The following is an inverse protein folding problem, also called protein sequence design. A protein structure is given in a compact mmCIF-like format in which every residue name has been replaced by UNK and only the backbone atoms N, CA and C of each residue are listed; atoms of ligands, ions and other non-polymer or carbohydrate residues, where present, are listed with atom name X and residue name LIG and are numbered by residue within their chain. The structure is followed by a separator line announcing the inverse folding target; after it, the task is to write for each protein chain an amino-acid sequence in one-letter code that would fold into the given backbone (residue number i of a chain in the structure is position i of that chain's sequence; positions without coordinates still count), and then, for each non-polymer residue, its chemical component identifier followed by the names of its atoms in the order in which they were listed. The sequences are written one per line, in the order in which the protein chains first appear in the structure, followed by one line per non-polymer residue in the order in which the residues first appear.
data_IF_475837156320
#
_entry.id   IF_475837156320
#
_cell.length_a   1.000
_cell.length_b   1.000
_cell.length_c   1.000
_cell.angle_alpha   90.00
_cell.angle_beta   90.00
_cell.angle_gamma   90.00
#
_symmetry.space_group_name_H-M   'P 1'
#
loop_
_entity.id
_entity.type
_entity.pdbx_description
1 polymer ?
#
# COMPACT_ATOMS: atom_id res chain seq x y z
N UNK A 1 -9.45 -7.11 6.52
CA UNK A 1 -8.86 -6.64 7.52
C UNK A 1 -7.71 -6.76 7.48
N UNK A 2 -6.85 -5.19 7.95
CA UNK A 2 -5.40 -5.13 8.35
C UNK A 2 -5.09 -5.86 9.79
N UNK A 3 -3.93 -6.44 9.70
CA UNK A 3 -3.65 -7.59 11.12
C UNK A 3 -2.52 -6.99 10.98
N UNK A 4 -2.24 -6.75 12.41
CA UNK A 4 -1.00 -6.13 13.83
C UNK A 4 -0.67 -7.51 14.61
N UNK A 5 0.40 -7.99 14.62
CA UNK A 5 1.27 -8.71 14.80
C UNK A 5 2.48 -7.80 16.35
N UNK A 6 2.20 -7.65 17.61
CA UNK A 6 3.11 -7.20 18.54
C UNK A 6 2.82 -5.61 18.19
N UNK A 7 1.83 -4.87 17.70
CA UNK A 7 1.80 -4.02 17.68
C UNK A 7 2.15 -3.02 16.21
N UNK A 8 2.85 -3.94 15.58
CA UNK A 8 2.85 -3.54 13.86
C UNK A 8 2.33 -4.43 13.01
N UNK A 9 2.34 -3.80 12.02
CA UNK A 9 1.37 -4.03 10.99
C UNK A 9 2.38 -5.21 10.22
N UNK A 10 1.29 -6.35 10.13
CA UNK A 10 1.59 -7.20 9.27
C UNK A 10 1.32 -7.49 7.60
N UNK A 11 0.18 -7.94 7.26
CA UNK A 11 -0.45 -7.86 6.46
C UNK A 11 -1.78 -7.91 6.02
N UNK A 12 -2.44 -8.02 5.23
CA UNK A 12 -3.88 -8.19 5.31
C UNK A 12 -4.63 -9.58 4.82
N UNK A 13 -5.86 -10.58 4.98
CA UNK A 13 -5.62 -11.68 4.50
C UNK A 13 -5.24 -12.39 3.23
N UNK A 14 -5.07 -11.50 2.57
CA UNK A 14 -4.72 -12.39 1.03
C UNK A 14 -3.90 -10.91 0.10
N UNK A 15 -3.35 -10.10 0.73
CA UNK A 15 -2.61 -8.74 0.67
C UNK A 15 -1.49 -8.18 1.46
N UNK A 16 -0.69 -7.51 0.45
CA UNK A 16 0.14 -6.62 1.35
C UNK A 16 -0.53 -5.45 1.22
N UNK A 17 -0.32 -5.21 2.38
CA UNK A 17 -0.63 -3.32 3.07
C UNK A 17 0.45 -2.19 2.73
N UNK A 18 0.14 -1.43 2.30
CA UNK A 18 1.27 -0.43 1.85
C UNK A 18 0.90 0.85 2.65
N UNK A 19 1.43 1.95 3.69
CA UNK A 19 1.08 3.20 3.87
C UNK A 19 1.69 3.93 3.54
N UNK A 20 1.09 5.00 2.89
CA UNK A 20 1.60 6.22 2.52
C UNK A 20 1.72 7.64 3.46
N UNK A 21 2.36 8.24 3.68
CA UNK A 21 2.90 9.44 4.62
C UNK A 21 3.93 10.23 3.90
N UNK A 22 3.41 11.71 3.77
CA UNK A 22 4.36 12.52 3.62
C UNK A 22 4.79 12.54 2.21
N UNK A 23 4.20 11.72 0.91
CA UNK A 23 4.11 11.48 -0.23
C UNK A 23 5.35 10.56 -0.12
N UNK A 24 5.48 9.43 0.70
CA UNK A 24 6.79 8.77 0.70
C UNK A 24 5.31 6.88 0.72
N UNK A 25 6.00 6.34 0.13
CA UNK A 25 5.13 4.66 0.13
C UNK A 25 6.22 3.33 0.94
N UNK A 26 5.58 3.06 2.10
CA UNK A 26 5.98 2.45 2.66
C UNK A 26 5.39 1.19 3.09
N UNK A 27 6.25 -0.20 3.12
CA UNK A 27 5.71 -1.28 3.50
C UNK A 27 6.16 -2.18 4.22
N UNK A 28 6.13 -2.87 4.71
CA UNK A 28 6.57 -4.16 5.74
C UNK A 28 7.87 -4.84 5.13
N UNK A 29 9.09 -4.89 5.76
CA UNK A 29 10.02 -6.06 5.65
C UNK A 29 9.44 -7.20 5.67
N UNK A 30 10.09 -7.63 4.29
CA UNK A 30 10.25 -9.22 3.55
C UNK A 30 10.62 -10.39 4.77
N UNK A 31 9.22 -10.58 5.72
CA UNK A 31 10.13 -11.67 6.92
C UNK A 31 9.05 -12.94 6.12
N UNK A 32 9.69 -13.96 7.05
CA UNK A 32 9.22 -15.36 6.99
C UNK A 32 7.17 -15.17 7.09
N UNK A 33 6.74 -13.45 7.26
CA UNK A 33 5.33 -13.57 7.45
C UNK A 33 4.54 -12.95 7.17
N UNK A 34 5.02 -12.65 5.46
CA UNK A 34 4.47 -12.20 4.63
C UNK A 34 4.61 -12.60 3.50
N UNK A 35 3.35 -13.49 2.55
CA UNK A 35 3.01 -14.18 1.59
C UNK A 35 4.30 -13.30 0.05
N UNK A 36 5.32 -14.62 -0.17
CA UNK A 36 5.98 -14.42 -1.26
C UNK A 36 5.63 -14.30 -2.86
N UNK A 37 4.31 -13.77 -2.55
CA UNK A 37 3.07 -13.94 -3.64
C UNK A 37 2.52 -12.52 -4.52
N UNK A 38 2.97 -11.47 -3.57
CA UNK A 38 2.46 -10.23 -4.16
C UNK A 38 3.86 -9.44 -4.38
N UNK A 39 3.65 -9.26 -5.36
CA UNK A 39 5.21 -8.28 -6.35
C UNK A 39 5.74 -7.00 -5.22
N UNK A 40 5.84 -7.11 -4.52
CA UNK A 40 7.07 -6.03 -4.06
C UNK A 40 7.88 -5.22 -4.43
N UNK A 41 8.74 -6.23 -5.72
CA UNK A 41 9.29 -5.98 -6.92
C UNK A 41 8.36 -4.82 -7.28
N UNK A 42 7.16 -5.26 -8.14
CA UNK A 42 6.35 -4.12 -8.94
C UNK A 42 6.04 -3.11 -8.33
N UNK A 43 5.82 -2.95 -7.30
CA UNK A 43 5.17 -2.10 -6.53
C UNK A 43 6.50 -0.97 -6.19
N UNK A 44 8.00 -1.60 -5.85
CA UNK A 44 8.80 -0.29 -5.64
C UNK A 44 9.50 -0.03 -7.07
N UNK A 45 9.10 -1.02 -8.18
CA UNK A 45 9.82 -0.68 -9.84
C UNK A 45 8.42 0.72 -10.63
N UNK A 46 7.39 0.41 -9.58
CA UNK A 46 6.11 1.53 -10.39
C UNK A 46 6.50 2.95 -9.04
N UNK A 47 6.89 2.84 -8.00
CA UNK A 47 7.77 3.75 -6.90
C UNK A 47 8.38 4.58 -7.95
N UNK A 48 9.37 3.85 -8.11
CA UNK A 48 10.97 4.26 -8.97
C UNK A 48 10.81 4.38 -10.04
N UNK A 49 10.11 4.34 -10.77
CA UNK A 49 9.19 4.98 -12.59
C UNK A 49 8.86 6.28 -11.86
N UNK A 50 7.44 6.42 -11.00
CA UNK A 50 6.98 7.92 -10.61
C UNK A 50 7.35 8.65 -9.93
N UNK A 51 8.89 8.77 -9.74
CA UNK A 51 9.61 9.28 -8.88
C UNK A 51 9.27 9.18 -7.10
N UNK A 52 8.24 8.48 -6.83
CA UNK A 52 7.69 8.28 -5.34
C UNK A 52 8.84 7.38 -4.21
N UNK A 53 9.10 8.53 -3.20
CA UNK A 53 10.00 7.68 -2.47
C UNK A 53 9.47 6.26 -1.90
N UNK A 54 10.45 5.37 -1.86
CA UNK A 54 9.97 3.90 -1.01
C UNK A 54 10.43 3.40 -0.18
N UNK A 55 9.93 2.74 0.98
CA UNK A 55 10.68 2.13 1.85
C UNK A 55 10.37 1.22 2.60
N UNK A 56 11.12 0.04 2.89
CA UNK A 56 10.84 -0.76 3.37
C UNK A 56 11.16 -1.01 5.37
N UNK A 57 10.16 -0.68 6.43
CA UNK A 57 10.25 -0.49 7.59
C UNK A 57 9.73 -1.12 8.49
N UNK A 58 9.86 -1.61 9.75
CA UNK A 58 8.59 -1.92 10.61
C UNK A 58 7.59 -0.59 10.73
N UNK A 59 6.46 -0.87 10.68
CA UNK A 59 5.10 0.02 10.69
C UNK A 59 4.19 -0.07 12.02
N UNK A 60 4.19 0.91 13.28
CA UNK A 60 3.62 0.71 13.85
C UNK A 60 1.95 0.88 13.64
N UNK A 61 1.23 0.49 14.74
CA UNK A 61 -0.36 0.64 14.65
C UNK A 61 -0.59 2.60 14.66
N UNK A 62 0.25 3.37 14.99
CA UNK A 62 -0.16 4.88 14.91
C UNK A 62 0.30 4.98 13.81
N UNK A 63 1.08 4.44 13.07
CA UNK A 63 1.78 4.89 11.89
C UNK A 63 0.75 5.01 10.83
N UNK A 64 -0.08 3.18 10.60
CA UNK A 64 -1.42 2.91 9.93
C UNK A 64 -2.41 4.12 10.21
N UNK A 65 -2.53 4.31 11.42
CA UNK A 65 -3.64 5.21 11.97
C UNK A 65 -3.57 6.28 11.26
N UNK A 66 -2.16 6.85 11.15
CA UNK A 66 -2.09 8.34 10.56
C UNK A 66 -1.69 8.85 9.91
N UNK A 67 -1.94 7.51 8.68
CA UNK A 67 -1.66 7.42 7.10
C UNK A 67 -2.36 8.40 6.16
N UNK A 68 -1.73 8.80 5.24
CA UNK A 68 -2.38 9.58 4.18
C UNK A 68 -3.15 9.14 3.65
N UNK A 69 -2.36 8.16 2.93
CA UNK A 69 -3.01 7.41 2.02
C UNK A 69 -2.97 5.45 2.94
N UNK A 70 -3.95 4.23 2.74
CA UNK A 70 -3.44 3.20 2.80
C UNK A 70 -3.94 2.12 1.66
N UNK A 71 -3.13 1.86 1.14
CA UNK A 71 -3.34 0.94 -0.04
C UNK A 71 -3.73 -0.98 0.52
N UNK A 72 -3.90 -1.61 -0.40
CA UNK A 72 -3.57 -3.12 -0.55
C UNK A 72 -2.96 -3.28 -1.97
N UNK A 73 -2.51 -4.27 -1.73
CA UNK A 73 -2.40 -5.08 -3.05
C UNK A 73 -2.27 -6.33 -3.14
N UNK A 74 -2.82 -7.23 -4.67
CA UNK A 74 -2.41 -8.31 -4.55
C UNK A 74 -2.72 -8.73 -6.03
N UNK A 75 -2.23 -10.37 -6.68
CA UNK A 75 -3.02 -10.24 -7.53
C UNK A 75 -4.38 -10.19 -8.77
N UNK A 76 -5.44 -10.25 -7.39
CA UNK A 76 -6.39 -10.45 -7.89
C UNK A 76 -7.19 -8.59 -7.32
N UNK A 77 -6.42 -8.05 -6.40
CA UNK A 77 -6.77 -6.55 -6.32
C UNK A 77 -6.03 -5.29 -6.90
N UNK A 78 -4.95 -6.42 -7.41
CA UNK A 78 -4.00 -5.40 -7.80
C UNK A 78 -3.68 -3.89 -7.46
N UNK A 79 -3.88 -2.57 -7.24
CA UNK A 79 -3.38 -1.76 -6.19
C UNK A 79 -5.03 -1.44 -5.44
N UNK A 80 -5.47 -1.19 -4.49
CA UNK A 80 -6.27 -1.28 -4.04
C UNK A 80 -6.41 0.18 -2.73
N UNK A 81 -7.16 0.90 -3.28
CA UNK A 81 -7.05 2.40 -1.92
C UNK A 81 -7.65 1.55 -0.68
N UNK A 82 -7.71 1.74 0.45
CA UNK A 82 -8.38 1.93 1.77
C UNK A 82 -8.76 2.94 2.06
N UNK A 83 -9.44 2.77 1.97
CA UNK A 83 -10.67 4.30 2.75
C UNK A 83 -11.18 4.81 4.17
N UNK A 84 -11.41 3.52 4.53
CA UNK A 84 -11.99 3.13 5.76
C UNK A 84 -11.60 1.54 6.44
N UNK A 85 -10.80 2.04 7.96
CA UNK A 85 -9.95 1.03 8.20
C UNK A 85 -11.08 1.07 9.95
N UNK A 86 -11.48 -0.31 10.23
CA UNK A 86 -12.00 0.01 11.43
C UNK A 86 -13.36 0.75 11.49
N UNK A 87 -13.65 1.44 10.47
CA UNK A 87 -14.82 2.10 10.87
C UNK A 87 -14.51 3.73 10.80
N UNK A 88 -13.37 4.17 10.08
CA UNK A 88 -12.74 5.15 10.66
C UNK A 88 -12.12 5.70 8.86
N UNK A 89 -12.70 6.74 8.73
CA UNK A 89 -12.00 6.99 7.43
C UNK A 89 -10.28 7.47 7.22
N UNK A 90 -9.71 6.82 6.55
CA UNK A 90 -8.22 7.06 6.21
C UNK A 90 -7.70 8.32 5.82
N UNK A 91 -7.21 8.82 6.05
CA UNK A 91 -6.12 10.03 5.89
C UNK A 91 -6.39 10.98 6.27
N UNK A 92 -6.33 12.48 6.00
CA UNK A 92 -6.64 13.48 6.59
C UNK A 92 -7.23 14.76 5.27
N UNK A 93 -8.05 15.90 6.02
CA UNK A 93 -8.57 17.11 5.18
C UNK A 93 -8.92 16.59 3.83
N UNK A 94 -8.61 17.20 2.81
CA UNK A 94 -9.68 17.11 1.51
C UNK A 94 -9.55 15.43 0.67
N UNK A 95 -8.76 14.52 1.47
CA UNK A 95 -8.57 12.98 1.31
C UNK A 95 -9.32 12.11 2.22
N UNK A 96 -9.77 12.93 3.32
CA UNK A 96 -10.27 11.54 4.42
C UNK A 96 -11.65 11.00 3.84
N UNK A 97 -11.22 9.90 3.99
CA UNK A 97 -12.23 8.58 3.55
C UNK A 97 -12.17 8.45 1.82
N UNK A 98 -11.21 9.09 1.32
CA UNK A 98 -11.38 9.10 -0.45
C UNK A 98 -9.75 8.75 -0.71
N UNK A 99 -9.61 7.84 -2.41
CA UNK A 99 -8.55 7.77 -2.72
C UNK A 99 -7.42 8.62 -3.04
N UNK A 100 -5.93 8.90 -2.57
CA UNK A 100 -5.35 9.83 -2.78
C UNK A 100 -4.49 9.96 -3.78
N UNK A 101 -4.17 11.00 -4.09
CA UNK A 101 -2.92 11.11 -5.11
C UNK A 101 -1.84 9.98 -5.33
N UNK A 102 -1.26 9.06 -4.82
CA UNK A 102 -0.38 8.27 -4.57
C UNK A 102 -1.32 6.98 -4.94
N UNK A 103 -2.45 6.75 -4.65
CA UNK A 103 -3.36 5.34 -5.05
C UNK A 103 -3.41 5.97 -6.33
N UNK A 104 -3.73 7.23 -6.92
CA UNK A 104 -4.21 6.91 -8.37
C UNK A 104 -2.94 6.42 -9.38
N UNK A 105 -2.10 6.98 -8.62
CA UNK A 105 -0.66 6.95 -9.54
C UNK A 105 0.04 5.35 -9.70
N UNK A 106 -0.43 5.13 -8.84
CA UNK A 106 -0.01 3.33 -8.70
C UNK A 106 -0.95 2.80 -9.60
N UNK A 107 -2.02 3.05 -9.24
CA UNK A 107 -3.10 1.85 -9.81
C UNK A 107 -2.89 2.61 -11.42
N UNK A 108 -2.93 3.45 -12.04
CA UNK A 108 -2.29 3.82 -13.10
C UNK A 108 -1.56 2.93 -13.39
N UNK A 109 -0.26 3.28 -13.28
CA UNK A 109 0.99 2.47 -13.53
C UNK A 109 1.23 1.23 -13.38
N UNK A 110 0.39 0.73 -12.76
CA UNK A 110 -0.17 -0.51 -12.80
C UNK A 110 -0.81 -1.25 -13.75
N UNK A 111 -1.62 -0.46 -14.42
CA UNK A 111 -2.52 -0.36 -15.53
C UNK A 111 -1.80 -1.09 -16.68
N UNK A 112 -0.58 0.56 -16.58
CA UNK A 112 0.05 0.23 -17.92
C UNK A 112 1.02 -0.88 -17.94
N UNK A 113 1.63 -1.00 -16.87
CA UNK A 113 2.44 -2.57 -16.57
C UNK A 113 1.64 -3.75 -16.91
N UNK A 114 0.52 -4.03 -16.45
CA UNK A 114 -0.36 -5.06 -16.93
C UNK A 114 -0.39 -5.41 -18.65
N UNK A 115 -0.73 -4.26 -19.03
CA UNK A 115 -0.63 -3.85 -20.54
C UNK A 115 0.23 -4.43 -20.95
N UNK A 116 1.52 -3.82 -20.86
CA UNK A 116 2.56 -4.25 -21.42
C UNK A 116 3.16 -5.79 -21.55
N UNK A 117 2.66 -6.30 -20.45
CA UNK A 117 3.11 -7.59 -20.13
C UNK A 117 2.16 -8.78 -20.63
N UNK A 118 0.81 -8.32 -21.30
CA UNK A 118 0.43 -9.29 -21.93
C UNK A 118 0.74 -9.43 -23.91
N UNK A 119 2.01 -8.49 -24.02
CA UNK A 119 2.65 -8.61 -25.62
C UNK A 119 3.96 -9.91 -25.45
#
# INVERSE_FOLDING_TARGET
TVMFRHGYLSEAAASNVWVVKDGTVFGTPKDNLVLEGIRYGLIEELCKTLGIPYQLKRISREEVLAADELLLSSATKEVLPVTLLDGEPVGQAAHRGQPGPIARQLYAAYQDAKAASTD
#
